data_IF_727569374347
#
_entry.id   IF_727569374347
#
_cell.length_a   1.000
_cell.length_b   1.000
_cell.length_c   1.000
_cell.angle_alpha   90.00
_cell.angle_beta   90.00
_cell.angle_gamma   90.00
#
_symmetry.space_group_name_H-M   'P 1'
#
loop_
_entity.id
_entity.type
_entity.pdbx_description
1 polymer ?
#
# COMPACT_ATOMS: atom_id res chain seq x y z
N UNK A 1 -13.76 3.91 -20.96
CA UNK A 1 -15.84 4.04 -20.80
C UNK A 1 -15.70 4.90 -19.69
N UNK A 2 -14.48 5.34 -18.63
CA UNK A 2 -15.27 6.81 -18.42
C UNK A 2 -14.90 7.95 -18.94
N UNK A 3 -13.72 7.81 -20.21
CA UNK A 3 -13.55 9.11 -20.87
C UNK A 3 -14.65 9.29 -21.79
N UNK A 4 -15.37 8.05 -22.13
CA UNK A 4 -16.39 7.68 -23.24
C UNK A 4 -17.90 8.72 -22.45
N UNK A 5 -18.24 8.65 -21.07
CA UNK A 5 -19.34 9.01 -20.45
C UNK A 5 -18.79 10.17 -20.54
N UNK A 6 -17.35 10.86 -20.56
CA UNK A 6 -16.88 12.26 -20.33
C UNK A 6 -16.81 13.33 -21.63
N UNK A 7 -16.66 12.44 -23.06
CA UNK A 7 -17.38 12.56 -24.13
C UNK A 7 -18.24 13.39 -24.48
N UNK A 8 -19.11 12.65 -23.63
CA UNK A 8 -20.90 12.74 -23.89
C UNK A 8 -21.57 13.76 -23.03
N UNK A 9 -21.01 14.60 -22.69
CA UNK A 9 -21.40 15.27 -21.21
C UNK A 9 -22.43 14.84 -21.07
N UNK A 10 -22.86 13.44 -20.46
CA UNK A 10 -23.80 13.05 -19.71
C UNK A 10 -23.81 13.07 -18.24
N UNK A 11 -22.02 13.43 -17.75
CA UNK A 11 -22.23 13.68 -16.22
C UNK A 11 -22.97 15.05 -15.50
N UNK A 12 -23.24 15.78 -16.57
CA UNK A 12 -23.93 17.29 -16.00
C UNK A 12 -25.20 16.77 -16.26
N UNK A 13 -25.95 16.61 -17.06
CA UNK A 13 -27.81 15.71 -17.32
C UNK A 13 -27.65 15.42 -15.76
N UNK A 14 -27.25 14.48 -15.12
CA UNK A 14 -27.53 12.99 -14.09
C UNK A 14 -26.72 13.50 -13.10
N UNK A 15 -26.13 14.04 -12.14
CA UNK A 15 -25.58 14.24 -11.28
C UNK A 15 -25.75 13.28 -10.41
N UNK A 16 -26.65 12.86 -9.64
CA UNK A 16 -26.80 11.65 -9.41
C UNK A 16 -26.18 9.96 -9.79
N UNK A 17 -26.64 9.98 -11.10
CA UNK A 17 -26.50 8.61 -12.15
C UNK A 17 -24.75 8.73 -11.94
N UNK A 18 -24.20 9.94 -12.37
CA UNK A 18 -22.34 10.14 -12.20
C UNK A 18 -21.84 9.33 -10.77
N UNK A 19 -22.46 10.06 -10.07
CA UNK A 19 -22.29 9.67 -8.67
C UNK A 19 -22.34 7.66 -8.12
N UNK A 20 -23.44 7.17 -8.65
CA UNK A 20 -23.77 5.88 -8.79
C UNK A 20 -22.86 5.16 -9.89
N UNK A 21 -22.87 5.90 -10.77
CA UNK A 21 -21.74 4.89 -11.80
C UNK A 21 -20.24 4.99 -11.18
N UNK A 22 -19.63 6.36 -10.72
CA UNK A 22 -18.31 5.93 -10.01
C UNK A 22 -18.02 5.10 -8.96
N UNK A 23 -19.46 5.10 -8.30
CA UNK A 23 -19.26 3.73 -7.11
C UNK A 23 -19.39 2.58 -7.36
N UNK A 24 -20.09 2.45 -8.31
CA UNK A 24 -19.98 0.94 -9.37
C UNK A 24 -18.55 0.81 -9.54
N UNK A 25 -17.90 1.82 -10.38
CA UNK A 25 -16.55 1.56 -11.05
C UNK A 25 -15.33 1.66 -9.73
N UNK A 26 -15.07 2.16 -8.56
CA UNK A 26 -14.36 2.05 -7.55
C UNK A 26 -15.25 0.58 -7.07
N UNK A 27 -16.03 -0.11 -6.72
CA UNK A 27 -16.46 -1.03 -5.91
C UNK A 27 -15.50 -2.11 -6.95
N UNK A 28 -14.78 -2.99 -5.52
CA UNK A 28 -14.18 -4.05 -6.41
C UNK A 28 -15.29 -5.18 -6.81
N UNK A 29 -15.07 -5.38 -7.92
CA UNK A 29 -15.83 -5.99 -8.94
C UNK A 29 -15.56 -7.68 -8.39
N UNK A 30 -14.25 -7.88 -7.81
CA UNK A 30 -14.06 -9.16 -7.63
C UNK A 30 -12.61 -9.34 -6.31
N UNK A 31 -13.07 -10.42 -6.04
CA UNK A 31 -12.47 -10.79 -4.29
C UNK A 31 -11.00 -10.42 -4.83
N UNK A 32 -10.17 -10.60 -5.77
CA UNK A 32 -9.10 -11.04 -6.05
C UNK A 32 -8.18 -9.78 -5.86
N UNK A 33 -8.52 -8.68 -5.70
CA UNK A 33 -7.46 -7.76 -5.10
C UNK A 33 -7.66 -7.66 -3.74
N UNK A 34 -8.56 -7.80 -3.03
CA UNK A 34 -8.33 -8.96 -1.18
C UNK A 34 -7.28 -9.76 -1.56
N UNK A 35 -7.88 -10.91 -2.20
CA UNK A 35 -6.80 -11.74 -2.13
C UNK A 35 -5.28 -11.80 -2.21
N UNK A 36 -4.75 -11.14 -3.35
CA UNK A 36 -3.59 -10.28 -3.58
C UNK A 36 -2.87 -9.65 -2.21
N UNK A 37 -3.78 -8.97 -1.58
CA UNK A 37 -3.34 -8.24 -0.39
C UNK A 37 -3.27 -9.00 0.85
N UNK A 38 -4.04 -10.39 0.77
CA UNK A 38 -3.97 -11.07 2.06
C UNK A 38 -2.52 -11.97 1.62
N UNK A 39 -2.72 -12.67 0.01
CA UNK A 39 -0.95 -12.79 0.14
C UNK A 39 0.10 -12.20 0.14
N UNK A 40 -0.10 -11.20 0.18
CA UNK A 40 1.10 -10.10 0.31
C UNK A 40 1.54 -10.37 2.03
N UNK A 41 0.31 -10.01 2.73
CA UNK A 41 0.39 -9.89 4.32
C UNK A 41 1.14 -11.36 4.60
N UNK A 42 0.72 -12.57 4.08
CA UNK A 42 0.68 -13.74 4.66
C UNK A 42 2.69 -13.94 4.37
N UNK A 43 3.18 -12.92 3.86
CA UNK A 43 4.54 -12.99 3.15
C UNK A 43 5.48 -12.37 4.38
N UNK A 44 4.96 -11.01 5.06
CA UNK A 44 4.90 -10.13 5.59
C UNK A 44 5.09 -11.19 7.13
N UNK A 45 3.78 -11.44 7.89
CA UNK A 45 3.31 -12.04 8.78
C UNK A 45 3.26 -13.43 8.37
N UNK A 46 4.67 -13.61 8.64
CA UNK A 46 4.53 -15.74 8.47
C UNK A 46 4.82 -16.12 10.15
N UNK A 47 4.68 -17.52 9.73
CA UNK A 47 4.77 -18.14 11.61
C UNK A 47 6.13 -18.27 12.25
N UNK A 48 7.02 -17.69 11.77
CA UNK A 48 8.40 -17.37 12.03
C UNK A 48 8.41 -16.06 13.13
N UNK A 49 7.65 -14.85 12.36
CA UNK A 49 7.45 -13.76 12.91
C UNK A 49 6.41 -13.89 13.71
N UNK A 50 5.41 -14.55 14.35
CA UNK A 50 4.21 -14.15 14.97
C UNK A 50 4.06 -13.41 15.80
N UNK A 51 5.48 -13.08 16.83
CA UNK A 51 5.49 -12.25 18.08
C UNK A 51 5.57 -10.57 17.51
N UNK A 52 5.37 -10.40 16.05
CA UNK A 52 6.10 -8.85 15.84
C UNK A 52 4.77 -8.01 16.16
N UNK A 53 5.17 -6.41 16.67
CA UNK A 53 4.30 -6.12 16.91
C UNK A 53 3.32 -5.16 15.71
N UNK A 54 1.77 -4.84 16.15
CA UNK A 54 0.81 -4.28 14.88
C UNK A 54 1.72 -3.14 14.62
N UNK A 55 2.23 -2.47 14.73
CA UNK A 55 3.08 -0.93 14.44
C UNK A 55 4.00 -1.31 13.39
N UNK A 56 4.78 -2.35 13.88
CA UNK A 56 5.88 -2.87 12.72
C UNK A 56 5.00 -3.37 11.44
N UNK A 57 4.28 -4.64 11.78
CA UNK A 57 3.28 -4.85 10.72
C UNK A 57 2.57 -4.05 9.58
N UNK A 58 1.80 -2.96 9.99
CA UNK A 58 1.42 -2.01 9.88
C UNK A 58 2.29 -1.04 8.88
N UNK A 59 3.85 -0.86 9.12
CA UNK A 59 4.89 -0.39 8.77
C UNK A 59 4.99 -1.31 7.69
N UNK A 60 5.85 -2.75 7.58
CA UNK A 60 6.00 -3.32 6.71
C UNK A 60 4.48 -3.55 5.48
N UNK A 61 3.77 -3.45 6.37
CA UNK A 61 2.70 -3.26 5.07
C UNK A 61 2.37 -2.03 4.23
N UNK A 62 2.34 -0.95 5.06
CA UNK A 62 2.71 0.12 3.78
C UNK A 62 3.70 0.32 3.19
N UNK A 63 4.80 -0.09 3.47
CA UNK A 63 5.82 -0.29 2.69
C UNK A 63 6.10 -1.40 1.74
N UNK A 64 5.20 -2.49 1.54
CA UNK A 64 4.71 -3.48 0.59
C UNK A 64 3.96 -2.83 -0.43
N UNK A 65 2.81 -1.79 -0.05
CA UNK A 65 1.45 -1.32 -1.00
C UNK A 65 2.54 -0.15 -1.84
N UNK A 66 2.95 0.48 -1.17
CA UNK A 66 4.22 1.80 -1.64
C UNK A 66 4.85 0.99 -1.73
N UNK A 67 5.26 0.17 -2.70
CA UNK A 67 6.76 -0.67 -3.12
C UNK A 67 7.24 0.13 -4.25
N UNK A 68 6.54 1.15 -4.80
CA UNK A 68 7.25 2.23 -6.34
C UNK A 68 7.86 3.27 -5.57
N UNK A 69 7.10 4.05 -4.52
CA UNK A 69 8.03 5.13 -3.53
C UNK A 69 8.86 4.63 -2.85
N UNK A 70 8.66 3.05 -2.41
CA UNK A 70 9.94 2.50 -1.69
C UNK A 70 11.36 2.51 -2.96
N UNK A 71 10.94 2.40 -4.35
CA UNK A 71 12.06 1.90 -4.79
C UNK A 71 12.73 3.16 -5.11
N UNK A 72 12.57 4.22 -5.15
CA UNK A 72 12.85 5.65 -5.59
C UNK A 72 13.58 6.25 -4.25
N UNK A 73 13.43 5.62 -2.91
CA UNK A 73 14.06 5.88 -1.77
C UNK A 73 15.50 5.27 -1.93
N UNK A 74 16.55 6.44 -1.24
CA UNK A 74 17.71 6.31 -1.37
C UNK A 74 18.19 5.18 0.38
N UNK A 75 17.78 3.98 0.29
CA UNK A 75 18.00 2.88 1.27
C UNK A 75 19.57 3.14 1.89
N UNK A 76 20.77 3.27 1.17
CA UNK A 76 22.33 3.40 1.88
C UNK A 76 22.27 4.57 2.74
N UNK A 77 21.42 5.64 1.61
CA UNK A 77 21.30 6.67 2.94
C UNK A 77 20.87 6.55 4.18
N UNK A 78 19.56 6.09 3.75
CA UNK A 78 18.43 5.86 5.46
C UNK A 78 19.12 5.12 6.59
N UNK A 79 20.08 3.90 5.97
CA UNK A 79 20.74 2.76 6.66
C UNK A 79 22.30 3.81 6.71
N UNK A 80 22.89 4.47 6.40
CA UNK A 80 23.83 5.34 7.15
C UNK A 80 23.42 6.15 7.75
N UNK A 81 22.76 6.89 8.12
CA UNK A 81 21.73 7.96 9.48
C UNK A 81 21.32 7.11 9.94
N UNK A 82 20.58 5.73 9.75
CA UNK A 82 19.98 5.49 11.05
C UNK A 82 21.25 4.70 11.84
N UNK A 83 22.25 4.47 10.96
CA UNK A 83 23.59 3.76 12.17
C UNK A 83 24.20 4.76 12.82
N UNK A 84 23.89 6.01 11.83
CA UNK A 84 24.75 7.25 13.01
C UNK A 84 24.12 6.95 13.99
N UNK A 85 22.00 7.68 13.91
CA UNK A 85 21.21 7.50 15.05
C UNK A 85 21.48 6.81 16.14
N UNK A 86 21.66 5.54 15.34
CA UNK A 86 21.56 4.24 16.61
C UNK A 86 22.80 3.46 16.86
N UNK A 87 23.71 4.81 17.43
CA UNK A 87 25.13 4.02 17.90
C UNK A 87 25.21 3.41 19.32
N UNK A 88 24.47 2.61 19.31
CA UNK A 88 24.67 0.86 19.81
C UNK A 88 25.50 0.45 19.76
N UNK A 89 26.79 1.06 19.92
CA UNK A 89 28.26 -0.23 19.88
C UNK A 89 27.87 -1.78 20.70
N UNK A 90 27.37 -2.45 20.12
CA UNK A 90 27.70 -3.37 20.90
C UNK A 90 28.97 -4.05 20.61
N UNK A 91 29.39 -3.92 22.33
CA UNK A 91 30.89 -4.50 22.01
C UNK A 91 31.05 -6.11 21.89
N UNK A 92 31.35 -6.83 21.57
CA UNK A 92 31.35 -8.32 21.04
C UNK A 92 32.67 -8.36 21.84
N UNK A 93 33.05 -8.86 22.88
CA UNK A 93 33.95 -9.48 23.49
C UNK A 93 34.09 -10.48 23.40
#
# INVERSE_FOLDING_TARGET
MLDYIYSEKLLDLYSNLSIALRLLLTLPVSVASGERSFSSLKRIKNYMRSTMSQERLSGLALMSIESDVRRSLDLEGIVSAFAEAKGRKQQFQ
#
